data_IF_205775532397
#
_entry.id   IF_205775532397
#
_cell.length_a   1.000
_cell.length_b   1.000
_cell.length_c   1.000
_cell.angle_alpha   90.00
_cell.angle_beta   90.00
_cell.angle_gamma   90.00
#
_symmetry.space_group_name_H-M   'P 1'
#
loop_
_entity.id
_entity.type
_entity.pdbx_description
1 polymer ?
#
# COMPACT_ATOMS: atom_id res chain seq x y z
N UNK A 1 7.63 -28.81 2.58
CA UNK A 1 6.48 -28.43 3.45
C UNK A 1 6.31 -28.31 5.07
N UNK A 2 7.82 -28.96 5.14
CA UNK A 2 8.01 -28.63 6.39
C UNK A 2 8.63 -27.92 7.41
N UNK A 3 8.80 -26.54 7.08
CA UNK A 3 9.56 -25.20 7.77
C UNK A 3 8.31 -24.27 8.17
N UNK A 4 7.53 -24.72 8.15
CA UNK A 4 6.08 -23.47 8.42
C UNK A 4 5.55 -23.86 10.07
N UNK A 5 6.02 -25.01 10.46
CA UNK A 5 5.95 -24.99 11.73
C UNK A 5 7.16 -24.80 12.59
N UNK A 6 7.10 -23.13 12.70
CA UNK A 6 8.50 -23.19 14.06
C UNK A 6 8.22 -23.99 15.03
N UNK A 7 9.52 -25.10 15.59
CA UNK A 7 9.35 -25.84 16.68
C UNK A 7 8.87 -25.18 17.62
N UNK A 8 7.95 -25.90 18.66
CA UNK A 8 7.51 -25.60 19.70
C UNK A 8 8.02 -24.60 20.80
N UNK A 9 9.62 -24.73 20.78
CA UNK A 9 10.40 -24.51 21.41
C UNK A 9 11.15 -23.47 22.07
N UNK A 10 10.37 -22.40 20.76
CA UNK A 10 11.58 -21.07 20.79
C UNK A 10 9.59 -20.08 20.86
N UNK A 11 10.54 -19.03 21.45
CA UNK A 11 9.54 -18.28 22.51
C UNK A 11 9.10 -16.98 21.22
N UNK A 12 8.00 -16.54 21.05
CA UNK A 12 7.30 -15.81 20.28
C UNK A 12 8.24 -14.14 19.85
N UNK A 13 9.58 -13.91 20.89
CA UNK A 13 10.36 -13.19 20.34
C UNK A 13 11.80 -13.83 19.64
N UNK A 14 11.88 -15.18 19.65
CA UNK A 14 12.52 -15.81 18.50
C UNK A 14 12.90 -15.30 17.48
N UNK A 15 14.55 -14.84 17.06
CA UNK A 15 14.89 -14.69 15.86
C UNK A 15 14.59 -16.00 14.90
N UNK A 16 13.75 -15.91 13.90
CA UNK A 16 13.19 -17.25 12.91
C UNK A 16 14.46 -17.22 11.23
N UNK A 17 14.75 -18.36 11.36
CA UNK A 17 15.49 -18.96 10.28
C UNK A 17 14.45 -18.05 8.84
N UNK A 18 15.42 -17.00 8.06
CA UNK A 18 14.92 -16.87 7.15
C UNK A 18 14.54 -17.81 5.82
N UNK A 19 13.50 -17.82 4.87
CA UNK A 19 13.06 -18.66 4.07
C UNK A 19 13.89 -18.31 2.97
N UNK A 20 14.65 -17.50 2.90
CA UNK A 20 15.99 -17.21 1.88
C UNK A 20 16.97 -16.56 2.59
N UNK A 21 18.28 -17.06 1.65
CA UNK A 21 19.54 -16.58 2.31
C UNK A 21 19.69 -14.95 2.18
N UNK A 22 19.92 -14.01 3.03
CA UNK A 22 20.13 -12.87 2.77
C UNK A 22 20.51 -12.35 1.91
N UNK A 23 20.65 -11.32 1.39
CA UNK A 23 21.09 -10.41 0.35
C UNK A 23 21.73 -9.53 1.05
N UNK A 24 21.08 -8.28 1.34
CA UNK A 24 20.96 -7.22 2.44
C UNK A 24 21.63 -6.92 3.65
N UNK A 25 22.81 -6.04 3.18
CA UNK A 25 23.47 -5.92 4.63
C UNK A 25 22.62 -5.01 5.55
N UNK A 26 22.35 -3.99 4.84
CA UNK A 26 21.03 -2.87 5.48
C UNK A 26 19.83 -2.58 5.31
N UNK A 27 19.33 -2.36 6.03
CA UNK A 27 17.42 -1.84 5.73
C UNK A 27 17.44 -0.54 6.24
N UNK A 28 16.49 0.44 5.39
CA UNK A 28 16.42 1.52 5.73
C UNK A 28 14.68 1.50 5.45
N UNK A 29 14.09 1.76 6.55
CA UNK A 29 12.38 1.83 6.80
C UNK A 29 11.97 3.29 6.53
N UNK A 30 11.43 3.70 5.56
CA UNK A 30 11.19 5.07 5.63
C UNK A 30 9.10 4.82 5.91
N UNK A 31 9.31 4.98 6.76
CA UNK A 31 7.60 5.13 7.31
C UNK A 31 6.73 6.17 7.34
N UNK A 32 5.84 6.29 6.69
CA UNK A 32 5.17 7.41 6.07
C UNK A 32 4.11 7.47 7.17
N UNK A 33 3.64 7.90 8.21
CA UNK A 33 2.53 8.14 9.66
C UNK A 33 1.04 8.73 8.86
N UNK A 34 0.05 7.81 8.87
CA UNK A 34 -1.36 7.99 8.44
C UNK A 34 -1.31 7.45 6.73
N UNK A 35 -0.37 7.46 6.06
CA UNK A 35 -0.20 7.01 4.71
C UNK A 35 -0.43 8.10 3.92
N UNK A 36 0.34 7.73 2.53
CA UNK A 36 -0.47 8.34 1.16
C UNK A 36 -1.53 8.12 0.84
N UNK A 37 -2.09 9.07 0.33
CA UNK A 37 -3.30 8.14 -1.00
C UNK A 37 -3.17 7.79 -1.76
N UNK A 38 -3.53 6.06 -1.60
CA UNK A 38 -2.79 5.07 -2.72
C UNK A 38 -3.25 5.73 -4.12
N UNK A 39 -4.43 5.95 -4.19
CA UNK A 39 -5.57 6.02 -5.72
C UNK A 39 -4.59 7.89 -6.06
N UNK A 40 -4.04 7.99 -5.62
CA UNK A 40 -3.28 9.28 -5.95
C UNK A 40 -1.90 9.14 -6.40
N UNK A 41 -1.08 8.23 -6.03
CA UNK A 41 0.02 7.86 -5.77
C UNK A 41 0.67 6.44 -7.03
N UNK A 42 0.25 5.21 -6.42
CA UNK A 42 0.43 4.39 -7.26
C UNK A 42 -0.61 3.02 -7.73
N UNK A 43 -1.64 3.33 -7.66
CA UNK A 43 -2.60 2.45 -7.62
C UNK A 43 -3.98 3.73 -8.18
N UNK A 44 -4.14 3.70 -9.40
CA UNK A 44 -5.08 4.56 -10.24
C UNK A 44 -5.95 3.76 -10.21
N UNK A 45 -7.39 4.95 -10.52
CA UNK A 45 -8.20 3.75 -10.68
C UNK A 45 -9.81 4.83 -11.24
N UNK A 46 -9.25 4.36 -12.93
CA UNK A 46 -10.15 4.82 -13.86
C UNK A 46 -11.12 4.64 -13.58
N UNK A 47 -11.87 4.10 -13.05
CA UNK A 47 -13.51 4.09 -13.02
C UNK A 47 -13.91 4.74 -12.02
N UNK A 48 -13.14 5.06 -11.02
CA UNK A 48 -13.26 6.01 -10.08
C UNK A 48 -13.09 7.79 -10.55
N UNK A 49 -12.28 7.68 -11.55
CA UNK A 49 -12.48 9.30 -12.39
C UNK A 49 -13.20 9.01 -12.79
N UNK A 50 -13.98 8.00 -13.80
CA UNK A 50 -14.99 8.28 -14.24
C UNK A 50 -16.39 8.48 -13.73
N UNK A 51 -16.47 8.15 -11.96
CA UNK A 51 -17.79 8.28 -11.82
C UNK A 51 -17.42 9.99 -10.72
N UNK A 52 -16.17 10.71 -10.93
CA UNK A 52 -16.15 11.78 -9.99
C UNK A 52 -17.34 12.91 -10.11
N UNK A 53 -17.69 13.26 -8.72
CA UNK A 53 -18.68 13.84 -8.36
C UNK A 53 -19.96 13.13 -8.80
N UNK A 54 -20.04 11.71 -8.87
CA UNK A 54 -21.71 11.37 -9.25
C UNK A 54 -21.65 11.24 -7.87
N UNK A 55 -23.27 10.80 -7.61
CA UNK A 55 -23.72 10.14 -6.16
C UNK A 55 -23.40 8.78 -5.72
N UNK A 56 -22.89 8.59 -4.84
CA UNK A 56 -22.57 6.93 -3.91
C UNK A 56 -24.29 6.65 -3.38
N UNK A 57 -24.89 5.69 -4.18
CA UNK A 57 -25.79 4.69 -3.49
C UNK A 57 -25.45 3.84 -2.21
N UNK A 58 -23.90 4.36 -1.98
CA UNK A 58 -23.64 2.92 -1.20
C UNK A 58 -24.20 3.44 0.67
N UNK A 59 -25.27 2.70 0.71
CA UNK A 59 -25.10 2.61 2.48
C UNK A 59 -24.45 2.88 3.34
N UNK A 60 -23.08 1.98 3.32
CA UNK A 60 -22.06 2.27 3.58
C UNK A 60 -21.07 3.13 4.06
N UNK A 61 -21.87 4.42 4.44
CA UNK A 61 -21.21 5.50 4.88
C UNK A 61 -20.30 5.47 6.22
N UNK A 62 -19.26 5.38 6.62
CA UNK A 62 -18.67 5.28 7.53
C UNK A 62 -18.72 6.41 8.61
N UNK A 63 -18.76 7.64 8.11
CA UNK A 63 -18.87 8.53 8.91
C UNK A 63 -19.78 9.82 7.85
N UNK A 64 -21.27 9.62 8.26
CA UNK A 64 -22.32 11.29 8.09
C UNK A 64 -21.96 11.57 6.49
N UNK A 65 -21.87 11.27 5.43
CA UNK A 65 -22.28 12.00 4.02
C UNK A 65 -21.10 12.09 2.88
N UNK A 66 -20.37 10.90 3.43
CA UNK A 66 -19.87 10.90 1.50
C UNK A 66 -20.78 10.66 0.92
N UNK A 67 -21.59 11.63 -0.19
CA UNK A 67 -22.32 11.24 -1.15
C UNK A 67 -21.88 11.11 -2.06
N UNK A 68 -20.71 11.83 -2.82
CA UNK A 68 -19.63 11.79 -3.95
C UNK A 68 -19.00 11.12 -4.15
N UNK A 69 -18.68 10.01 -5.34
CA UNK A 69 -17.25 9.82 -5.77
C UNK A 69 -16.24 10.90 -5.67
N UNK A 70 -15.03 10.62 -5.35
CA UNK A 70 -13.83 11.78 -5.29
C UNK A 70 -12.62 10.85 -6.42
N UNK A 71 -13.12 11.41 -7.76
CA UNK A 71 -11.62 10.93 -8.61
C UNK A 71 -9.79 11.66 -8.05
N UNK A 72 -9.23 10.85 -8.38
CA UNK A 72 -7.98 11.65 -8.49
C UNK A 72 -7.66 12.81 -9.39
N UNK A 73 -6.93 14.17 -9.01
CA UNK A 73 -6.94 14.96 -9.72
C UNK A 73 -5.57 14.99 -10.13
N UNK A 74 -4.94 13.81 -10.06
CA UNK A 74 -3.24 13.53 -10.38
C UNK A 74 -3.41 12.95 -11.74
N UNK A 75 -2.60 13.15 -13.02
CA UNK A 75 -2.78 11.95 -14.06
C UNK A 75 -1.28 10.53 -13.35
N UNK A 76 -1.97 9.46 -13.49
CA UNK A 76 -1.12 8.18 -14.02
C UNK A 76 -0.36 8.27 -14.95
N UNK A 77 0.94 7.55 -15.30
CA UNK A 77 1.43 7.11 -16.42
C UNK A 77 2.16 5.20 -16.03
N UNK A 78 2.40 5.18 -17.04
CA UNK A 78 3.61 3.66 -17.12
C UNK A 78 4.74 4.28 -16.76
N UNK A 79 5.67 3.77 -16.19
CA UNK A 79 7.38 4.14 -16.08
C UNK A 79 7.52 2.64 -15.68
N UNK A 80 8.88 2.39 -16.10
CA UNK A 80 10.02 1.51 -15.97
C UNK A 80 9.76 0.38 -17.16
N UNK A 81 10.57 -0.63 -17.40
CA UNK A 81 10.27 -1.31 -18.77
C UNK A 81 9.16 -2.52 -17.62
N UNK A 82 9.02 -2.35 -16.37
CA UNK A 82 8.04 -3.32 -15.56
C UNK A 82 6.35 -2.78 -16.22
N UNK A 83 6.65 -1.30 -16.40
CA UNK A 83 5.39 -0.75 -16.55
C UNK A 83 4.47 -0.46 -15.52
N UNK A 84 5.51 -0.04 -14.29
CA UNK A 84 4.92 0.08 -12.64
C UNK A 84 3.75 1.45 -13.15
N UNK A 85 2.48 1.58 -12.84
CA UNK A 85 1.77 3.06 -12.61
C UNK A 85 1.84 3.89 -11.36
N UNK A 86 2.37 4.90 -11.80
CA UNK A 86 2.97 5.98 -11.20
C UNK A 86 2.53 7.79 -11.22
N UNK A 87 1.64 8.01 -10.17
CA UNK A 87 1.19 9.40 -10.59
C UNK A 87 2.22 10.56 -10.89
N UNK A 88 2.22 11.26 -11.46
CA UNK A 88 2.82 12.62 -12.18
C UNK A 88 3.53 13.34 -10.57
N UNK A 89 3.10 13.16 -9.49
CA UNK A 89 3.54 13.76 -8.61
C UNK A 89 4.82 13.39 -8.19
N UNK A 90 5.27 12.23 -8.79
CA UNK A 90 6.50 11.42 -8.50
C UNK A 90 7.48 12.06 -9.60
N UNK A 91 8.52 13.03 -9.00
CA UNK A 91 9.45 14.02 -10.03
C UNK A 91 10.59 12.61 -10.20
N UNK A 92 11.22 11.92 -8.97
CA UNK A 92 12.19 11.44 -9.44
C UNK A 92 12.13 10.20 -9.31
N UNK A 93 11.12 9.34 -8.67
CA UNK A 93 10.98 8.27 -8.22
C UNK A 93 10.56 7.20 -9.45
N UNK A 94 10.11 7.53 -10.62
CA UNK A 94 10.45 7.08 -12.00
C UNK A 94 11.36 6.99 -12.47
N UNK A 95 12.96 7.19 -12.18
CA UNK A 95 14.18 6.91 -12.71
C UNK A 95 14.76 5.80 -11.96
N UNK A 96 14.22 5.31 -10.61
CA UNK A 96 14.35 4.06 -10.10
C UNK A 96 13.11 2.82 -9.87
N UNK A 97 12.23 2.97 -10.65
CA UNK A 97 11.07 2.12 -11.01
C UNK A 97 10.83 1.19 -11.72
N UNK A 98 12.16 0.35 -11.81
CA UNK A 98 12.25 -0.78 -12.08
C UNK A 98 13.23 -1.62 -10.88
N UNK A 99 13.58 -1.32 -10.28
CA UNK A 99 14.39 -1.23 -8.76
C UNK A 99 12.98 -2.08 -7.57
N UNK A 100 11.37 -1.07 -7.87
CA UNK A 100 10.70 -0.92 -7.24
C UNK A 100 9.79 -1.62 -7.28
N UNK A 101 9.60 -2.71 -6.12
CA UNK A 101 8.86 -3.59 -6.00
C UNK A 101 7.30 -3.35 -5.08
N UNK A 102 6.03 -2.64 -5.84
CA UNK A 102 5.15 -2.33 -5.67
C UNK A 102 3.92 -2.98 -5.17
N UNK A 103 3.66 -3.23 -3.57
CA UNK A 103 2.75 -4.14 -3.17
C UNK A 103 1.50 -3.55 -2.97
N UNK A 104 0.14 -3.85 -3.76
CA UNK A 104 -0.87 -3.28 -3.76
C UNK A 104 -1.76 -4.15 -3.17
N UNK A 105 -2.68 -3.93 -2.57
CA UNK A 105 -3.68 -4.61 -1.32
C UNK A 105 -3.41 -5.06 -0.53
N UNK A 106 -2.60 -4.38 0.21
CA UNK A 106 -2.09 -4.50 1.82
C UNK A 106 -3.38 -3.77 2.25
N UNK A 107 -4.50 -4.07 3.44
CA UNK A 107 -5.41 -3.85 3.90
C UNK A 107 -4.89 -4.06 5.20
N UNK A 108 -5.27 -3.24 6.31
CA UNK A 108 -5.67 -3.31 7.47
C UNK A 108 -7.38 -3.37 8.13
N UNK A 109 -7.41 -4.05 9.19
CA UNK A 109 -8.52 -4.49 9.94
C UNK A 109 -9.34 -3.00 10.12
N UNK A 110 -8.56 -2.10 10.36
CA UNK A 110 -9.05 -0.95 10.68
C UNK A 110 -9.42 0.33 9.88
N UNK A 111 -10.63 1.01 9.91
CA UNK A 111 -10.55 2.77 9.23
C UNK A 111 -10.00 3.73 10.14
N UNK A 112 -9.79 3.54 11.10
CA UNK A 112 -9.07 4.26 11.94
C UNK A 112 -7.65 4.14 11.66
N UNK A 113 -6.71 5.73 11.52
CA UNK A 113 -5.66 5.56 11.22
C UNK A 113 -4.86 5.53 12.43
N UNK A 114 -4.77 5.73 13.45
CA UNK A 114 -3.80 5.31 14.51
C UNK A 114 -3.59 3.53 14.60
N UNK A 115 -5.21 3.08 14.71
CA UNK A 115 -5.32 1.71 14.78
C UNK A 115 -4.87 1.07 13.56
N UNK A 116 -5.31 1.39 12.81
CA UNK A 116 -4.75 0.58 11.38
C UNK A 116 -3.33 0.83 11.18
N UNK A 117 -2.60 1.75 11.61
CA UNK A 117 -1.37 2.43 12.15
C UNK A 117 -0.19 0.79 12.99
N UNK A 118 -1.12 0.76 13.99
CA UNK A 118 -0.54 -0.14 14.66
C UNK A 118 -0.64 -1.60 14.35
N UNK A 119 -2.08 -2.11 13.37
CA UNK A 119 -1.81 -3.39 12.96
C UNK A 119 -1.32 -3.72 11.90
N UNK A 120 -0.43 -2.29 11.09
CA UNK A 120 0.64 -2.49 9.94
C UNK A 120 2.09 -2.55 10.51
N UNK A 121 1.80 -2.47 11.67
CA UNK A 121 3.73 -2.47 12.03
C UNK A 121 3.62 -3.78 13.30
N UNK A 122 2.43 -4.02 13.87
CA UNK A 122 2.68 -5.38 14.55
C UNK A 122 2.63 -6.56 13.78
#
# INVERSE_FOLDING_TARGET
MTDLLAKETAGPLTPRQPMHAPKAKNVIMLFMEGGPSQVDTFDPKPKLNALHKTESKSTRSLANGFKFFVGSPFKSRKVGQAGLEMSDQWQHLPEVADELCNYRGCTAESLNHPEALFHMNT
#
